data_IF_599271431379
#
_entry.id   IF_599271431379
#
_cell.length_a   1.000
_cell.length_b   1.000
_cell.length_c   1.000
_cell.angle_alpha   90.00
_cell.angle_beta   90.00
_cell.angle_gamma   90.00
#
_symmetry.space_group_name_H-M   'P 1'
#
loop_
_entity.id
_entity.type
_entity.pdbx_description
1 polymer ?
#
# COMPACT_ATOMS: atom_id res chain seq x y z
N UNK A 1 -15.79 28.67 -2.03
CA UNK A 1 -15.77 27.50 -1.69
C UNK A 1 -14.65 27.11 -1.93
N UNK A 2 -13.09 26.58 -1.54
CA UNK A 2 -12.38 26.17 -2.12
C UNK A 2 -12.36 24.66 -2.77
N UNK A 3 -11.85 24.32 -3.70
CA UNK A 3 -11.84 23.39 -4.92
C UNK A 3 -11.12 22.00 -3.70
N UNK A 4 -11.50 20.64 -3.64
CA UNK A 4 -10.74 19.50 -3.64
C UNK A 4 -9.26 19.62 -4.12
N UNK A 5 -9.08 19.66 -4.96
CA UNK A 5 -7.70 20.16 -5.75
C UNK A 5 -7.35 21.41 -5.26
N UNK A 6 -7.82 22.66 -4.57
CA UNK A 6 -6.81 23.55 -3.79
C UNK A 6 -6.42 22.75 -2.11
N UNK A 7 -7.15 22.07 -1.76
CA UNK A 7 -6.95 21.42 -0.82
C UNK A 7 -6.01 20.65 -0.40
N UNK A 8 -5.78 19.63 -1.83
CA UNK A 8 -5.05 18.36 -2.57
C UNK A 8 -3.58 19.89 -2.40
N UNK A 9 -3.29 20.67 -3.10
CA UNK A 9 -2.13 21.37 -3.49
C UNK A 9 -1.20 21.79 -2.11
N UNK A 10 -2.04 22.41 -1.49
CA UNK A 10 -2.33 23.10 -0.10
C UNK A 10 -1.43 22.26 0.90
N UNK A 11 -1.92 20.94 1.06
CA UNK A 11 -1.89 20.28 2.03
C UNK A 11 -0.19 19.49 2.05
N UNK A 12 0.52 19.80 3.03
CA UNK A 12 2.12 19.74 3.13
C UNK A 12 1.98 18.17 4.20
N UNK A 13 2.72 16.91 2.97
CA UNK A 13 2.38 15.74 3.61
C UNK A 13 0.70 14.68 3.25
N UNK A 14 0.02 15.65 2.80
CA UNK A 14 -0.94 14.71 2.43
C UNK A 14 -0.36 13.76 1.33
N UNK A 15 -0.76 12.37 0.88
CA UNK A 15 -0.60 11.57 0.31
C UNK A 15 -1.14 11.64 -1.01
N UNK A 16 -0.78 12.49 -2.07
CA UNK A 16 -0.98 12.43 -2.92
C UNK A 16 -1.21 11.87 -4.22
N UNK A 17 0.04 10.67 -4.22
CA UNK A 17 -0.14 9.33 -4.88
C UNK A 17 -1.65 8.65 -5.11
N UNK A 18 -1.76 8.26 -6.12
CA UNK A 18 -3.35 7.91 -6.24
C UNK A 18 -4.37 8.77 -6.42
N UNK A 19 -4.37 9.76 -5.53
CA UNK A 19 -5.46 10.74 -5.51
C UNK A 19 -5.73 11.87 -6.79
N UNK A 20 -7.03 11.83 -7.03
CA UNK A 20 -7.60 12.75 -8.50
C UNK A 20 -8.86 13.63 -7.88
N UNK A 21 -8.94 14.34 -8.21
CA UNK A 21 -10.07 15.12 -8.26
C UNK A 21 -10.76 15.69 -9.98
N UNK A 22 -11.94 14.88 -9.91
CA UNK A 22 -13.04 14.98 -11.30
C UNK A 22 -14.21 15.36 -10.79
N UNK A 23 -15.19 16.39 -11.47
CA UNK A 23 -15.86 16.68 -11.57
C UNK A 23 -16.28 17.05 -10.11
N UNK A 24 -15.23 17.77 -9.55
CA UNK A 24 -15.35 18.04 -8.06
C UNK A 24 -15.55 16.97 -6.77
N UNK A 25 -15.70 15.91 -7.39
CA UNK A 25 -15.74 14.48 -7.00
C UNK A 25 -13.61 13.83 -6.30
N UNK A 26 -13.67 13.52 -5.32
CA UNK A 26 -12.36 13.17 -4.93
C UNK A 26 -12.28 11.56 -5.09
N UNK A 27 -11.41 11.38 -6.02
CA UNK A 27 -10.72 9.76 -6.12
C UNK A 27 -9.65 9.37 -5.23
N UNK A 28 -9.75 8.09 -5.20
CA UNK A 28 -8.46 6.97 -5.20
C UNK A 28 -8.43 5.89 -5.58
N UNK A 29 -7.02 6.31 -6.75
CA UNK A 29 -7.06 5.38 -8.02
C UNK A 29 -8.59 5.21 -9.12
N UNK A 30 -9.46 4.73 -9.09
CA UNK A 30 -10.32 4.51 -9.86
C UNK A 30 -11.36 4.29 -8.62
N UNK A 31 -11.60 4.70 -7.65
CA UNK A 31 -12.84 4.45 -6.67
C UNK A 31 -13.27 5.44 -6.02
N UNK A 32 -14.06 6.34 -6.37
CA UNK A 32 -14.88 7.41 -5.88
C UNK A 32 -14.77 7.46 -5.01
N UNK A 33 -15.02 8.13 -3.63
CA UNK A 33 -14.66 7.96 -2.57
C UNK A 33 -16.10 8.28 -1.61
N UNK A 34 -16.77 9.37 -1.98
CA UNK A 34 -18.07 9.59 -1.36
C UNK A 34 -18.76 8.59 -2.15
N UNK A 35 -19.23 7.98 -3.35
CA UNK A 35 -19.16 6.60 -3.16
C UNK A 35 -19.42 5.52 -2.24
N UNK A 36 -18.01 5.49 -2.15
CA UNK A 36 -17.69 4.26 -0.82
C UNK A 36 -18.29 4.89 0.24
N UNK A 37 -18.71 6.11 0.85
CA UNK A 37 -18.77 6.53 2.21
C UNK A 37 -20.12 6.62 2.07
N UNK A 38 -20.90 6.59 1.04
CA UNK A 38 -22.73 6.80 1.02
C UNK A 38 -22.76 4.88 1.29
N UNK A 39 -21.75 4.17 0.79
CA UNK A 39 -22.21 2.83 0.91
C UNK A 39 -22.11 2.13 1.91
N UNK A 40 -20.73 2.47 2.37
CA UNK A 40 -20.21 1.48 4.02
C UNK A 40 -20.47 2.84 5.19
N UNK A 41 -20.26 3.81 4.44
CA UNK A 41 -20.81 5.24 6.34
C UNK A 41 -19.37 5.61 6.32
N UNK A 42 -19.19 6.59 7.45
CA UNK A 42 -18.45 7.24 7.69
C UNK A 42 -17.91 6.88 9.31
N UNK A 43 -16.93 7.37 10.04
CA UNK A 43 -15.49 6.97 9.80
C UNK A 43 -15.41 5.90 8.39
N UNK A 44 -14.16 5.84 7.39
CA UNK A 44 -14.30 4.87 6.39
C UNK A 44 -12.43 4.36 6.36
N UNK A 45 -12.02 3.62 6.50
CA UNK A 45 -11.00 2.79 6.51
C UNK A 45 -10.84 1.76 5.44
N UNK A 46 -10.22 1.79 4.74
CA UNK A 46 -9.60 1.09 3.65
C UNK A 46 -8.55 0.73 3.03
N UNK A 47 -8.10 -0.56 2.47
CA UNK A 47 -6.70 -1.00 1.52
C UNK A 47 -6.64 -1.25 0.69
N UNK A 48 -5.85 -0.48 0.25
CA UNK A 48 -5.53 -0.74 -1.35
C UNK A 48 -4.90 -1.67 -1.69
N UNK A 49 -5.06 -2.97 -2.09
CA UNK A 49 -4.38 -4.05 -2.11
C UNK A 49 -3.11 -4.00 -3.32
N UNK A 50 -3.45 -3.62 -4.28
CA UNK A 50 -2.46 -3.61 -5.55
C UNK A 50 -1.23 -2.56 -4.97
N UNK A 51 -1.47 -1.83 -4.00
CA UNK A 51 0.15 -1.07 -3.86
C UNK A 51 0.69 -2.02 -3.05
N UNK A 52 0.63 -2.70 -2.01
CA UNK A 52 0.92 -3.90 -1.45
C UNK A 52 2.14 -4.68 -2.08
N UNK A 53 1.61 -5.06 -3.11
CA UNK A 53 1.86 -6.36 -4.23
C UNK A 53 3.32 -5.10 -5.13
N UNK A 54 3.15 -4.07 -5.57
CA UNK A 54 3.87 -3.02 -6.35
C UNK A 54 5.32 -2.90 -5.16
N UNK A 55 4.70 -2.09 -4.21
CA UNK A 55 5.94 -1.76 -3.45
C UNK A 55 6.66 -3.08 -2.93
N UNK A 56 5.98 -4.54 -3.12
CA UNK A 56 7.52 -5.70 -2.48
C UNK A 56 7.94 -5.69 -3.94
N UNK A 57 7.18 -6.12 -4.90
CA UNK A 57 8.24 -6.07 -6.30
C UNK A 57 8.84 -5.05 -6.78
N UNK A 58 9.03 -3.75 -6.34
CA UNK A 58 9.98 -2.70 -6.13
C UNK A 58 10.85 -2.86 -5.26
N UNK A 59 10.94 -3.11 -4.12
CA UNK A 59 11.53 -3.43 -2.78
C UNK A 59 12.77 -4.72 -3.86
N UNK A 60 12.16 -5.83 -4.36
CA UNK A 60 12.59 -6.87 -4.86
C UNK A 60 14.02 -6.52 -5.63
N UNK A 61 13.26 -5.74 -6.76
CA UNK A 61 13.93 -4.81 -8.09
C UNK A 61 15.16 -4.00 -7.45
N UNK A 62 15.31 -3.43 -6.39
CA UNK A 62 16.25 -2.78 -6.06
C UNK A 62 17.20 -3.66 -5.26
N UNK A 63 16.87 -4.37 -4.13
CA UNK A 63 17.68 -5.05 -3.80
C UNK A 63 18.44 -6.24 -4.62
N UNK A 64 17.46 -6.74 -5.59
CA UNK A 64 18.58 -7.36 -6.49
C UNK A 64 19.75 -6.72 -7.34
N UNK A 65 19.09 -5.24 -7.96
CA UNK A 65 20.28 -4.25 -8.22
C UNK A 65 21.12 -3.77 -7.65
N UNK A 66 21.32 -3.59 -6.17
CA UNK A 66 22.10 -3.33 -5.24
C UNK A 66 23.19 -5.11 -5.15
N UNK A 67 22.52 -5.85 -4.85
CA UNK A 67 22.96 -7.68 -5.05
C UNK A 67 24.41 -7.35 -6.19
N UNK A 68 23.84 -7.41 -7.43
CA UNK A 68 24.45 -7.47 -8.98
C UNK A 68 24.92 -6.35 -8.91
N UNK A 69 24.89 -5.10 -8.32
CA UNK A 69 26.28 -3.64 -8.55
C UNK A 69 27.33 -4.12 -7.37
N UNK A 70 26.97 -4.57 -6.87
CA UNK A 70 28.34 -5.18 -5.56
C UNK A 70 29.11 -6.17 -5.65
N UNK A 71 28.76 -7.03 -6.80
CA UNK A 71 28.77 -8.37 -6.13
C UNK A 71 28.88 -8.95 -5.37
N UNK A 72 27.61 -9.17 -4.28
CA UNK A 72 27.00 -9.84 -3.04
C UNK A 72 26.43 -11.27 -3.39
N UNK A 73 27.02 -12.14 -2.64
CA UNK A 73 27.32 -13.55 -2.92
C UNK A 73 26.09 -14.04 -1.90
N UNK A 74 24.94 -13.58 -1.40
CA UNK A 74 24.05 -13.77 -0.26
C UNK A 74 22.92 -13.68 -1.56
N UNK A 75 21.60 -13.60 -0.99
CA UNK A 75 20.46 -13.60 -1.43
C UNK A 75 19.39 -12.80 -0.26
N UNK A 76 18.54 -12.25 -1.22
CA UNK A 76 17.76 -11.34 -0.62
C UNK A 76 16.71 -11.83 -0.38
N UNK A 77 15.90 -11.54 1.15
CA UNK A 77 14.46 -12.80 1.26
C UNK A 77 13.49 -11.80 2.19
N UNK A 78 12.60 -11.18 1.54
CA UNK A 78 11.22 -10.26 1.66
C UNK A 78 10.87 -11.21 2.88
N UNK A 79 10.22 -10.67 4.13
CA UNK A 79 9.79 -11.41 5.26
C UNK A 79 8.61 -10.01 5.58
N UNK A 80 7.25 -10.17 5.28
CA UNK A 80 6.57 -9.15 5.99
C UNK A 80 6.15 -9.71 7.41
N UNK A 81 5.74 -8.55 8.16
CA UNK A 81 5.71 -8.75 9.19
C UNK A 81 3.94 -8.79 9.73
N UNK A 82 4.04 -10.09 10.13
CA UNK A 82 2.28 -10.19 10.61
C UNK A 82 1.70 -9.24 11.44
N UNK A 83 2.55 -8.49 12.50
CA UNK A 83 2.23 -7.73 13.60
C UNK A 83 1.95 -6.28 13.03
N UNK A 84 2.30 -5.83 12.03
CA UNK A 84 2.07 -4.72 11.27
C UNK A 84 0.58 -4.92 10.96
N UNK A 85 0.24 -5.51 10.19
CA UNK A 85 -1.10 -5.86 9.97
C UNK A 85 -1.67 -7.30 9.67
N UNK A 86 -2.36 -8.39 10.14
CA UNK A 86 -2.14 -9.83 10.05
C UNK A 86 -3.98 -9.82 9.82
N UNK A 87 -4.57 -9.00 9.17
CA UNK A 87 -5.97 -9.56 7.97
C UNK A 87 -5.21 -10.25 6.89
N UNK A 88 -6.23 -11.29 6.65
CA UNK A 88 -6.55 -11.88 5.91
C UNK A 88 -6.05 -11.88 4.64
N UNK A 89 -7.14 -10.78 3.80
CA UNK A 89 -6.68 -9.97 2.77
C UNK A 89 -5.25 -9.44 2.31
N UNK A 90 -4.60 -8.96 3.10
CA UNK A 90 -3.29 -8.62 3.03
C UNK A 90 -2.15 -9.55 3.41
N UNK A 91 -2.44 -10.28 3.92
CA UNK A 91 -1.18 -11.53 3.67
C UNK A 91 -1.17 -12.43 2.65
N UNK A 92 -3.00 -12.67 2.33
CA UNK A 92 -2.99 -13.52 1.00
C UNK A 92 -2.09 -12.81 -0.37
N UNK A 93 -2.49 -11.00 -0.05
CA UNK A 93 -1.90 -10.40 -1.13
C UNK A 93 -0.29 -9.96 -1.20
N UNK A 94 0.06 -10.16 -0.16
CA UNK A 94 1.82 -10.40 0.37
C UNK A 94 2.14 -11.79 -0.69
N UNK A 95 1.27 -12.72 0.22
CA UNK A 95 1.88 -14.32 -0.09
C UNK A 95 2.05 -14.27 -2.16
N UNK A 96 1.02 -13.59 -2.78
CA UNK A 96 1.25 -13.49 -4.21
C UNK A 96 2.20 -13.27 -4.52
N UNK A 97 3.46 -12.70 -4.01
CA UNK A 97 4.90 -12.22 -4.47
C UNK A 97 5.65 -13.02 -4.17
N UNK A 98 5.74 -13.96 -3.30
CA UNK A 98 6.51 -15.09 -3.13
C UNK A 98 7.59 -14.75 -2.30
N UNK A 99 6.90 -13.86 -0.61
CA UNK A 99 7.55 -13.54 0.24
C UNK A 99 7.31 -14.77 1.29
N UNK A 100 8.05 -14.39 1.78
CA UNK A 100 8.05 -15.14 3.79
C UNK A 100 6.75 -14.38 4.41
N UNK A 101 6.43 -14.99 5.49
CA UNK A 101 6.18 -14.27 6.85
C UNK A 101 6.84 -14.19 8.32
N UNK A 102 7.13 -13.15 8.24
CA UNK A 102 7.54 -12.72 9.84
C UNK A 102 6.36 -13.05 11.17
N UNK A 103 6.64 -14.14 12.07
CA UNK A 103 5.73 -13.69 13.48
C UNK A 103 6.74 -13.40 14.39
N UNK A 104 5.73 -12.84 15.26
CA UNK A 104 6.54 -12.22 16.67
C UNK A 104 6.02 -12.87 17.76
N UNK A 105 5.06 -13.52 17.60
CA UNK A 105 4.41 -14.39 18.98
C UNK A 105 3.70 -15.41 18.33
N UNK A 106 3.47 -16.61 19.48
CA UNK A 106 2.76 -17.97 19.17
C UNK A 106 1.41 -17.24 18.71
N UNK A 107 0.63 -16.08 19.27
CA UNK A 107 -0.37 -15.73 18.94
C UNK A 107 -0.62 -15.51 17.69
N UNK A 108 0.60 -14.87 16.72
CA UNK A 108 0.69 -15.20 15.10
C UNK A 108 0.95 -16.12 14.18
N UNK A 109 1.20 -17.13 14.83
CA UNK A 109 1.05 -18.44 14.05
C UNK A 109 -0.44 -19.73 13.77
#
# INVERSE_FOLDING_TARGET
MQSYAEFLDQSVGFPQDGFRVNDDELYFHDLNLMELIETYGSPLKFTYLPIISRNIQQAKIWFQQAIVNNDYKGKYHYCYCTKSSHFKHILEESLKNEVHLETSSAFDM
#
